data_IF_696802589741
#
_entry.id   IF_696802589741
#
_cell.length_a   1.000
_cell.length_b   1.000
_cell.length_c   1.000
_cell.angle_alpha   90.00
_cell.angle_beta   90.00
_cell.angle_gamma   90.00
#
_symmetry.space_group_name_H-M   'P 1'
#
loop_
_entity.id
_entity.type
_entity.pdbx_description
1 polymer ?
#
# COMPACT_ATOMS: atom_id res chain seq x y z
N UNK A 1 -54.77 -29.72 8.13
CA UNK A 1 -54.35 -28.24 8.09
C UNK A 1 -53.17 -28.13 7.94
N UNK A 2 -52.62 -28.68 8.32
CA UNK A 2 -50.66 -28.71 8.03
C UNK A 2 -50.20 -28.46 6.51
N UNK A 3 -50.75 -28.36 5.97
CA UNK A 3 -50.76 -28.14 3.91
C UNK A 3 -50.10 -26.63 4.35
N UNK A 4 -51.21 -25.70 4.92
CA UNK A 4 -51.33 -24.12 4.58
C UNK A 4 -50.26 -23.66 5.61
N UNK A 5 -49.70 -24.02 6.85
CA UNK A 5 -48.37 -23.95 7.60
C UNK A 5 -47.32 -24.02 6.96
N UNK A 6 -47.00 -25.27 5.78
CA UNK A 6 -45.92 -25.66 5.22
C UNK A 6 -46.09 -24.16 4.42
N UNK A 7 -47.04 -23.73 3.29
CA UNK A 7 -46.81 -22.56 2.33
C UNK A 7 -46.34 -21.45 3.22
N UNK A 8 -46.44 -20.92 4.25
CA UNK A 8 -46.39 -19.94 5.10
C UNK A 8 -44.62 -20.07 5.61
N UNK A 9 -44.27 -21.11 5.78
CA UNK A 9 -43.04 -21.39 5.72
C UNK A 9 -41.79 -20.85 4.76
N UNK A 10 -42.38 -21.78 3.86
CA UNK A 10 -41.65 -21.53 2.67
C UNK A 10 -41.52 -20.17 2.06
N UNK A 11 -42.74 -19.39 2.17
CA UNK A 11 -42.62 -17.85 1.71
C UNK A 11 -41.72 -17.19 2.68
N UNK A 12 -41.56 -17.38 3.85
CA UNK A 12 -40.53 -16.33 4.74
C UNK A 12 -38.89 -16.52 4.36
N UNK A 13 -38.95 -17.90 3.45
CA UNK A 13 -37.61 -18.07 3.33
C UNK A 13 -37.06 -17.25 2.07
N UNK A 14 -38.03 -17.07 1.18
CA UNK A 14 -37.79 -16.30 0.39
C UNK A 14 -37.58 -14.76 0.35
N UNK A 15 -37.24 -14.18 1.21
CA UNK A 15 -37.26 -12.61 1.34
C UNK A 15 -36.04 -12.44 1.69
N UNK A 16 -35.05 -13.44 2.34
CA UNK A 16 -33.71 -13.14 2.26
C UNK A 16 -33.40 -13.36 0.76
N UNK A 17 -33.22 -11.30 0.37
CA UNK A 17 -32.75 -10.75 -0.62
C UNK A 17 -30.79 -11.05 -0.18
N UNK A 18 -30.12 -11.68 -0.77
CA UNK A 18 -28.66 -11.40 -0.89
C UNK A 18 -28.62 -9.98 -1.71
N UNK A 19 -28.15 -9.03 -1.03
CA UNK A 19 -28.13 -8.02 -1.43
C UNK A 19 -26.83 -7.50 -1.88
N UNK A 20 -26.58 -8.08 -3.16
CA UNK A 20 -24.65 -8.26 -3.98
C UNK A 20 -24.50 -6.82 -3.81
N UNK A 21 -25.29 -5.88 -3.97
CA UNK A 21 -24.57 -4.29 -4.76
C UNK A 21 -25.07 -3.40 -3.02
N UNK A 22 -23.81 -2.16 -2.90
CA UNK A 22 -24.16 -1.11 -2.09
C UNK A 22 -24.86 0.17 -2.72
N UNK A 23 -26.01 0.34 -1.62
CA UNK A 23 -27.08 1.01 -2.62
C UNK A 23 -25.87 2.57 -2.59
N UNK A 24 -26.53 3.05 -3.89
CA UNK A 24 -25.98 4.57 -4.13
C UNK A 24 -25.94 5.02 -2.61
N UNK A 25 -26.77 5.37 -1.67
CA UNK A 25 -26.88 6.02 -0.60
C UNK A 25 -25.49 5.93 0.19
N UNK A 26 -25.22 4.38 0.33
CA UNK A 26 -24.16 3.94 0.63
C UNK A 26 -22.69 4.62 0.13
N UNK A 27 -22.43 4.38 -1.39
CA UNK A 27 -21.74 4.73 -2.07
C UNK A 27 -21.42 6.43 -1.97
N UNK A 28 -21.96 7.17 -1.91
CA UNK A 28 -22.09 8.36 -1.33
C UNK A 28 -20.85 8.81 -0.31
N UNK A 29 -21.24 7.80 1.03
CA UNK A 29 -19.86 7.71 2.40
C UNK A 29 -18.68 8.06 1.53
N UNK A 30 -18.42 7.31 0.63
CA UNK A 30 -17.25 7.59 -0.40
C UNK A 30 -16.30 8.57 -0.10
N UNK A 31 -15.51 9.51 -0.11
CA UNK A 31 -15.37 10.86 0.19
C UNK A 31 -15.98 11.71 0.82
N UNK A 32 -17.14 11.26 1.89
CA UNK A 32 -17.27 11.95 2.98
C UNK A 32 -16.64 11.43 3.97
N UNK A 33 -17.57 10.49 4.89
CA UNK A 33 -16.92 9.93 6.32
C UNK A 33 -16.15 8.83 6.23
N UNK A 34 -15.92 8.17 4.30
CA UNK A 34 -15.10 7.42 4.66
C UNK A 34 -13.94 7.76 3.36
N UNK A 35 -12.65 7.49 2.59
CA UNK A 35 -11.73 8.10 1.98
C UNK A 35 -12.25 7.39 0.91
N UNK A 36 -11.88 7.79 -0.38
CA UNK A 36 -12.18 7.70 -2.12
C UNK A 36 -12.06 5.71 -2.24
N UNK A 37 -10.97 5.60 -1.10
CA UNK A 37 -10.69 3.94 -1.49
C UNK A 37 -11.60 3.12 -0.25
N UNK A 38 -12.50 3.51 0.56
CA UNK A 38 -13.15 2.95 1.48
C UNK A 38 -12.81 2.88 2.99
N UNK A 39 -11.65 3.23 3.27
CA UNK A 39 -11.23 3.34 4.97
C UNK A 39 -11.58 4.83 5.63
N UNK A 40 -11.57 4.32 6.44
CA UNK A 40 -12.04 5.62 7.77
C UNK A 40 -11.61 7.02 7.52
N UNK A 41 -11.75 7.74 7.07
CA UNK A 41 -11.11 9.20 6.80
C UNK A 41 -10.99 10.08 8.20
N UNK A 42 -11.33 9.58 9.62
CA UNK A 42 -11.39 10.33 10.98
C UNK A 42 -9.93 9.57 11.20
N UNK A 43 -9.42 11.13 12.00
CA UNK A 43 -8.38 10.32 13.30
C UNK A 43 -8.92 9.81 13.96
N UNK A 44 -7.52 9.17 15.13
CA UNK A 44 -7.81 8.18 15.99
C UNK A 44 -8.37 9.70 17.32
N UNK A 45 -9.53 8.69 18.45
CA UNK A 45 -9.59 9.33 19.81
C UNK A 45 -8.36 10.12 20.06
N UNK A 46 -7.38 9.11 20.24
CA UNK A 46 -6.31 10.13 20.81
C UNK A 46 -5.42 11.07 20.32
N UNK A 47 -5.95 11.44 19.04
CA UNK A 47 -5.18 12.68 18.23
C UNK A 47 -3.92 12.32 17.69
N UNK A 48 -3.00 11.04 17.83
CA UNK A 48 -2.07 10.77 17.52
C UNK A 48 -2.21 10.01 16.13
N UNK A 49 -3.11 10.00 14.98
CA UNK A 49 -3.50 9.60 13.99
C UNK A 49 -3.95 10.73 13.26
N UNK A 50 -3.57 11.44 12.52
CA UNK A 50 -4.73 12.84 11.69
C UNK A 50 -5.77 12.17 10.91
N UNK A 51 -6.73 13.28 10.73
CA UNK A 51 -7.80 12.52 9.37
C UNK A 51 -6.73 12.47 8.02
N UNK A 52 -7.80 12.17 7.20
CA UNK A 52 -7.08 12.15 5.95
C UNK A 52 -7.52 13.27 5.28
N UNK A 53 -6.51 13.81 4.66
CA UNK A 53 -6.51 14.75 3.93
C UNK A 53 -6.48 15.29 2.13
N UNK A 54 -6.18 13.92 1.55
CA UNK A 54 -5.76 13.85 0.07
C UNK A 54 -4.91 12.92 0.11
N UNK A 55 -3.65 12.58 1.13
CA UNK A 55 -2.40 11.92 1.17
C UNK A 55 -1.19 12.91 0.66
N UNK A 56 -0.35 12.88 -0.14
CA UNK A 56 0.82 13.03 -0.02
C UNK A 56 0.78 13.99 -1.32
N UNK A 57 1.09 15.20 -1.55
CA UNK A 57 1.48 15.97 -2.45
C UNK A 57 3.19 15.82 -3.34
N UNK A 58 3.68 16.02 -4.27
CA UNK A 58 4.86 16.12 -4.54
C UNK A 58 5.69 17.54 -4.16
N UNK A 59 6.44 17.57 -3.31
CA UNK A 59 7.18 19.20 -3.14
C UNK A 59 7.61 19.41 -4.27
N UNK A 60 7.22 21.16 -3.57
CA UNK A 60 7.71 22.05 -4.97
C UNK A 60 9.05 21.93 -6.14
N UNK A 61 10.09 21.37 -4.80
CA UNK A 61 11.31 21.14 -5.69
C UNK A 61 11.24 19.66 -6.75
N UNK A 62 10.31 19.34 -6.42
CA UNK A 62 10.17 17.74 -7.38
C UNK A 62 10.36 17.90 -8.72
N UNK A 63 10.78 17.04 -9.45
CA UNK A 63 10.80 17.27 -11.30
C UNK A 63 11.00 15.21 -11.36
N UNK A 64 9.93 15.52 -12.15
CA UNK A 64 9.44 13.85 -13.02
C UNK A 64 11.43 13.29 -13.23
N UNK A 65 11.80 11.97 -12.93
CA UNK A 65 13.23 11.32 -13.27
C UNK A 65 13.90 11.78 -12.16
N UNK A 66 13.86 12.86 -11.40
CA UNK A 66 14.80 13.02 -9.51
C UNK A 66 14.17 11.96 -8.59
N UNK A 67 15.28 11.73 -7.79
CA UNK A 67 15.40 11.01 -6.34
C UNK A 67 14.11 11.77 -5.96
N UNK A 68 12.89 10.92 -5.04
CA UNK A 68 12.21 11.36 -4.66
C UNK A 68 12.58 12.11 -3.47
N UNK A 69 12.54 13.44 -2.96
CA UNK A 69 12.77 14.47 -2.19
C UNK A 69 11.39 13.80 -0.69
N UNK A 70 12.05 13.84 0.42
CA UNK A 70 11.53 13.32 1.57
C UNK A 70 10.33 14.53 1.79
N UNK A 71 8.87 14.15 1.51
CA UNK A 71 7.87 15.46 1.88
C UNK A 71 7.50 16.04 3.21
N UNK A 72 8.48 15.08 4.56
CA UNK A 72 8.06 15.86 5.58
C UNK A 72 9.65 15.21 6.25
N UNK A 73 10.55 16.31 5.66
CA UNK A 73 11.44 16.41 5.91
C UNK A 73 12.10 17.38 7.33
N UNK A 74 10.25 18.34 7.16
CA UNK A 74 10.80 19.66 8.79
C UNK A 74 10.14 18.64 9.78
N UNK A 75 9.33 17.62 9.66
CA UNK A 75 9.21 16.74 10.58
C UNK A 75 10.03 17.17 12.18
N UNK A 76 9.63 17.78 13.43
CA UNK A 76 10.55 17.48 13.94
C UNK A 76 10.22 16.15 15.06
N UNK A 77 11.29 15.42 15.81
CA UNK A 77 11.33 14.87 16.62
C UNK A 77 10.65 14.78 17.44
N UNK A 78 9.55 14.05 17.72
CA UNK A 78 8.55 13.73 19.37
C UNK A 78 8.95 13.49 20.42
N UNK A 79 9.62 12.44 20.01
CA UNK A 79 10.41 11.85 21.29
C UNK A 79 11.95 11.12 20.71
N UNK A 80 12.52 10.42 21.92
CA UNK A 80 13.71 9.51 21.66
C UNK A 80 13.64 8.44 23.09
N UNK A 81 13.52 7.10 22.25
CA UNK A 81 13.36 5.87 23.29
C UNK A 81 14.92 5.57 22.95
N UNK A 82 15.67 5.03 24.26
CA UNK A 82 16.47 4.54 24.30
C UNK A 82 16.65 3.63 25.42
N UNK A 83 18.15 2.86 26.22
CA UNK A 83 17.74 2.12 26.83
C UNK A 83 17.05 2.54 28.44
N UNK A 84 17.77 4.33 28.81
CA UNK A 84 17.49 4.83 29.84
C UNK A 84 15.68 4.84 30.21
N UNK A 85 14.98 4.78 29.08
CA UNK A 85 13.27 5.03 29.39
C UNK A 85 12.56 4.09 28.56
N UNK A 86 13.34 2.83 28.38
CA UNK A 86 12.38 1.83 27.62
C UNK A 86 11.61 1.41 28.71
N UNK A 87 11.77 1.32 30.11
CA UNK A 87 10.72 0.77 31.09
C UNK A 87 9.40 1.64 30.50
N UNK A 88 9.05 3.06 30.04
CA UNK A 88 7.96 4.09 29.63
C UNK A 88 7.19 3.33 28.67
N UNK A 89 8.02 2.80 27.79
CA UNK A 89 7.44 2.34 26.34
C UNK A 89 7.84 1.22 25.87
N UNK A 90 7.87 -0.20 27.03
CA UNK A 90 8.08 -1.32 27.02
C UNK A 90 6.23 -2.01 26.26
N UNK A 91 5.77 -0.95 27.32
CA UNK A 91 4.15 -1.89 26.52
C UNK A 91 4.42 -1.72 24.65
N UNK A 92 4.89 -0.29 24.21
CA UNK A 92 4.87 -0.33 22.62
C UNK A 92 5.57 -1.11 21.77
N UNK A 93 6.60 -1.48 22.34
CA UNK A 93 7.57 -2.11 21.55
C UNK A 93 7.85 -3.57 21.77
N UNK A 94 7.78 -4.15 20.56
CA UNK A 94 7.92 -5.47 20.20
C UNK A 94 9.44 -6.09 21.15
N UNK A 95 9.40 -6.98 20.93
CA UNK A 95 10.68 -7.76 21.85
C UNK A 95 12.04 -7.81 20.97
N UNK A 96 11.58 -8.01 20.05
CA UNK A 96 13.26 -7.77 19.28
C UNK A 96 13.73 -6.50 19.01
N UNK A 97 12.81 -4.90 18.99
CA UNK A 97 13.68 -3.59 19.15
C UNK A 97 13.48 -3.87 20.65
N UNK A 98 13.23 -4.27 21.94
CA UNK A 98 13.78 -4.17 23.15
C UNK A 98 14.93 -4.45 23.64
N UNK A 99 15.38 -5.67 22.51
CA UNK A 99 16.51 -6.38 22.60
C UNK A 99 17.10 -5.90 22.02
N UNK A 100 17.29 -4.76 21.09
CA UNK A 100 18.15 -4.01 20.57
C UNK A 100 18.24 -3.28 21.35
N UNK A 101 18.13 -2.05 21.87
CA UNK A 101 18.14 -1.03 23.30
C UNK A 101 18.66 -1.65 23.97
N UNK A 102 18.71 -2.89 24.85
CA UNK A 102 19.13 -3.42 26.14
C UNK A 102 20.76 -3.87 25.26
N UNK A 103 20.88 -4.29 24.27
CA UNK A 103 21.97 -5.32 23.45
C UNK A 103 22.77 -3.83 23.30
N UNK A 104 22.41 -2.85 22.39
CA UNK A 104 23.54 -1.32 21.89
C UNK A 104 23.24 -0.48 22.52
N UNK A 105 23.98 -0.07 23.37
CA UNK A 105 23.64 1.13 24.20
C UNK A 105 23.81 2.93 23.41
N UNK A 106 24.30 2.88 22.17
CA UNK A 106 23.91 3.86 21.03
C UNK A 106 22.99 3.31 20.14
N UNK A 107 21.95 2.48 19.99
CA UNK A 107 20.87 2.54 18.95
C UNK A 107 19.82 3.27 20.31
N UNK A 108 19.14 3.58 19.43
CA UNK A 108 17.83 4.43 19.60
C UNK A 108 16.66 4.92 18.61
N UNK A 109 15.08 4.78 19.12
CA UNK A 109 14.21 4.76 18.51
C UNK A 109 14.32 6.50 17.88
N UNK A 110 13.95 6.85 17.05
CA UNK A 110 13.47 8.70 16.99
C UNK A 110 12.40 8.43 16.10
N UNK A 111 10.93 8.62 17.12
CA UNK A 111 9.62 9.04 17.16
C UNK A 111 9.32 10.32 16.54
N UNK A 112 8.63 9.97 15.18
CA UNK A 112 8.12 11.18 14.69
C UNK A 112 6.75 11.35 15.09
N UNK A 113 6.10 12.58 14.18
CA UNK A 113 4.26 12.66 14.21
C UNK A 113 3.81 11.50 12.95
N UNK A 114 2.78 10.40 13.20
CA UNK A 114 1.92 10.23 12.12
C UNK A 114 1.15 11.66 11.42
N UNK A 115 1.88 10.44 10.16
CA UNK A 115 1.29 11.35 8.37
C UNK A 115 0.44 10.25 7.53
N UNK A 116 -0.71 10.63 7.60
CA UNK A 116 -1.31 9.49 6.49
C UNK A 116 -1.03 10.04 5.31
N UNK A 117 -0.14 9.62 4.74
CA UNK A 117 0.59 9.95 3.06
C UNK A 117 0.18 9.19 1.64
N UNK A 118 -0.84 8.50 2.55
CA UNK A 118 -1.34 7.30 1.55
C UNK A 118 -2.10 8.37 -0.05
N UNK A 119 -1.67 8.04 -1.20
CA UNK A 119 -2.52 8.79 -2.12
C UNK A 119 -2.65 7.98 -3.41
N UNK A 120 -3.74 7.97 -4.42
CA UNK A 120 -3.59 7.19 -5.39
C UNK A 120 -4.15 8.11 -6.40
N UNK A 121 -3.62 8.00 -7.82
CA UNK A 121 -4.57 8.94 -8.73
C UNK A 121 -5.35 8.86 -8.51
N UNK A 122 -6.25 10.02 -9.07
CA UNK A 122 -7.35 10.39 -9.34
C UNK A 122 -8.88 9.68 -10.19
N UNK A 123 -7.65 9.22 -11.30
CA UNK A 123 -8.94 7.77 -12.47
C UNK A 123 -9.00 6.35 -11.38
N UNK A 124 -8.04 6.42 -10.03
CA UNK A 124 -8.36 5.23 -9.52
C UNK A 124 -9.57 5.20 -7.96
N UNK A 125 -9.70 6.52 -7.94
CA UNK A 125 -10.77 7.31 -6.85
C UNK A 125 -12.10 7.12 -7.79
N UNK A 126 -12.03 7.82 -9.01
CA UNK A 126 -13.41 7.82 -9.74
C UNK A 126 -13.52 6.08 -10.32
N UNK A 127 -12.53 5.73 -10.80
CA UNK A 127 -12.91 3.83 -10.65
C UNK A 127 -13.77 3.09 -9.43
N UNK A 128 -13.08 3.07 -8.37
CA UNK A 128 -13.45 2.59 -7.23
C UNK A 128 -14.80 3.16 -6.73
N UNK A 129 -15.34 4.77 -6.88
CA UNK A 129 -16.56 5.10 -6.99
C UNK A 129 -17.72 4.37 -7.75
N UNK A 130 -16.88 4.36 -9.00
CA UNK A 130 -18.00 3.59 -9.97
C UNK A 130 -18.29 1.93 -9.59
N UNK A 131 -17.00 1.49 -9.46
CA UNK A 131 -17.20 -0.05 -8.70
C UNK A 131 -17.80 -0.10 -7.75
N UNK A 132 -18.14 0.62 -6.64
CA UNK A 132 -18.91 0.94 -5.54
C UNK A 132 -20.45 0.09 -5.67
N UNK A 133 -21.29 0.36 -7.19
CA UNK A 133 -22.50 0.72 -7.65
C UNK A 133 -22.16 -0.89 -8.62
N UNK A 134 -21.15 -0.54 -9.12
CA UNK A 134 -21.39 -1.56 -10.41
C UNK A 134 -20.79 -2.93 -10.39
N UNK A 135 -19.52 -3.36 -9.25
CA UNK A 135 -19.22 -4.65 -8.92
C UNK A 135 -19.96 -5.43 -8.44
N UNK A 136 -19.62 -6.72 -9.01
CA UNK A 136 -20.44 -8.04 -8.38
C UNK A 136 -19.92 -9.21 -8.41
N UNK A 137 -20.05 -9.96 -7.41
CA UNK A 137 -19.66 -11.42 -7.11
C UNK A 137 -19.97 -12.18 -8.00
N UNK A 138 -19.43 -12.85 -8.97
CA UNK A 138 -19.99 -13.87 -9.82
C UNK A 138 -19.20 -15.35 -9.53
N UNK A 139 -20.36 -16.70 -10.43
CA UNK A 139 -19.41 -17.88 -10.12
C UNK A 139 -19.33 -18.43 -8.77
N UNK A 140 -20.35 -18.38 -7.72
CA UNK A 140 -20.46 -18.38 -6.47
C UNK A 140 -18.92 -17.57 -5.62
N UNK A 141 -18.31 -16.45 -5.73
CA UNK A 141 -17.01 -15.70 -5.22
C UNK A 141 -16.29 -16.03 -6.15
N UNK A 142 -16.05 -16.95 -7.04
CA UNK A 142 -14.83 -17.62 -7.86
C UNK A 142 -14.06 -16.23 -8.89
N UNK A 143 -15.25 -15.22 -9.03
CA UNK A 143 -15.16 -13.68 -10.22
C UNK A 143 -15.71 -12.87 -10.16
N UNK A 144 -15.76 -11.88 -9.81
CA UNK A 144 -15.78 -10.20 -10.18
C UNK A 144 -16.67 -10.26 -11.34
N UNK A 145 -17.69 -9.11 -11.79
CA UNK A 145 -17.83 -8.84 -13.02
C UNK A 145 -18.15 -6.99 -12.65
N UNK A 146 -17.61 -6.42 -13.73
CA UNK A 146 -18.60 -4.94 -13.87
C UNK A 146 -17.60 -4.18 -12.80
N UNK A 147 -16.26 -4.72 -12.02
CA UNK A 147 -15.09 -3.85 -11.81
C UNK A 147 -14.34 -2.98 -13.23
N UNK A 148 -13.78 -2.16 -12.51
CA UNK A 148 -12.85 -1.50 -13.35
C UNK A 148 -11.61 -1.34 -12.38
N UNK A 149 -10.73 -0.40 -13.00
CA UNK A 149 -8.89 -0.33 -12.27
C UNK A 149 -8.90 -0.25 -11.40
N UNK A 150 -9.89 0.47 -10.24
CA UNK A 150 -9.76 0.36 -8.67
C UNK A 150 -10.17 -0.65 -7.97
N UNK A 151 -10.31 -0.67 -6.61
CA UNK A 151 -10.78 -1.21 -5.57
C UNK A 151 -12.41 -1.78 -5.99
N UNK A 152 -12.03 -3.28 -6.28
CA UNK A 152 -13.83 -3.95 -6.74
C UNK A 152 -14.96 -3.57 -5.39
N UNK A 153 -14.65 -3.78 -4.52
CA UNK A 153 -15.47 -3.64 -3.28
C UNK A 153 -15.16 -2.55 -2.17
N UNK A 154 -15.56 -1.31 -2.38
CA UNK A 154 -14.49 -0.60 -1.72
C UNK A 154 -15.61 -0.26 -0.12
N UNK A 155 -16.84 -0.95 -0.17
CA UNK A 155 -17.79 -0.88 1.14
C UNK A 155 -17.63 -2.88 0.88
N UNK A 156 -17.08 -3.83 1.77
CA UNK A 156 -16.69 -5.25 1.74
C UNK A 156 -18.19 -5.68 2.99
N UNK A 157 -18.94 -6.50 1.89
CA UNK A 157 -20.09 -7.04 3.20
C UNK A 157 -19.55 -8.56 3.55
N UNK A 158 -18.66 -9.49 2.68
CA UNK A 158 -18.88 -10.13 3.06
C UNK A 158 -16.86 -10.48 2.93
N UNK A 159 -16.23 -11.69 3.57
CA UNK A 159 -15.14 -11.81 3.53
C UNK A 159 -14.32 -12.37 1.93
N UNK A 160 -15.00 -12.92 0.76
CA UNK A 160 -14.65 -13.09 -0.20
C UNK A 160 -14.72 -11.83 -0.98
N UNK A 161 -15.41 -10.57 -0.78
CA UNK A 161 -15.13 -9.18 -1.25
C UNK A 161 -13.39 -9.07 -0.56
N UNK A 162 -13.60 -8.88 0.60
CA UNK A 162 -12.21 -8.42 1.04
C UNK A 162 -11.09 -9.14 -0.01
N UNK A 163 -11.00 -10.71 -0.18
CA UNK A 163 -9.72 -11.31 -0.67
C UNK A 163 -9.96 -10.59 -1.89
N UNK A 164 -11.08 -10.34 -2.86
CA UNK A 164 -10.78 -9.94 -3.94
C UNK A 164 -10.25 -8.35 -3.87
N UNK A 165 -10.61 -7.83 -3.17
CA UNK A 165 -9.78 -6.54 -2.94
C UNK A 165 -8.23 -6.67 -2.55
N UNK A 166 -7.89 -7.26 -1.77
CA UNK A 166 -6.58 -7.83 -1.26
C UNK A 166 -5.92 -8.36 -3.06
N UNK A 167 -6.54 -9.11 -3.80
CA UNK A 167 -5.69 -9.11 -5.05
C UNK A 167 -5.67 -8.33 -5.87
N UNK A 168 -6.84 -7.08 -6.42
CA UNK A 168 -7.13 -6.50 -7.60
C UNK A 168 -6.81 -5.19 -6.58
N UNK A 169 -6.37 -5.21 -5.94
CA UNK A 169 -5.69 -3.15 -5.37
C UNK A 169 -5.01 -2.53 -6.38
N UNK A 170 -5.09 -1.88 -6.44
CA UNK A 170 -4.00 -0.53 -7.23
C UNK A 170 -2.59 -0.54 -6.70
N UNK A 171 -1.72 -1.72 -7.36
CA UNK A 171 -0.35 -1.53 -6.80
C UNK A 171 0.39 -0.40 -7.38
N UNK A 172 0.25 0.69 -8.30
CA UNK A 172 0.87 1.28 -8.88
C UNK A 172 1.49 0.97 -10.93
N UNK A 173 1.05 1.74 -11.65
CA UNK A 173 1.32 1.47 -12.96
C UNK A 173 2.77 0.62 -13.83
N UNK A 174 3.26 0.99 -13.16
CA UNK A 174 4.88 0.28 -13.01
C UNK A 174 5.56 -0.20 -11.80
N UNK A 175 5.81 -1.17 -12.00
CA UNK A 175 6.86 -1.68 -11.24
C UNK A 175 8.14 -1.99 -11.74
N UNK A 176 9.52 -1.42 -10.92
CA UNK A 176 10.78 -1.93 -11.55
C UNK A 176 11.50 -2.14 -10.28
N UNK A 177 12.04 -3.54 -10.12
CA UNK A 177 12.75 -4.05 -9.05
C UNK A 177 13.81 -4.26 -9.39
N UNK A 178 15.06 -3.48 -8.72
CA UNK A 178 16.55 -4.48 -9.24
C UNK A 178 16.67 -4.68 -7.86
N UNK A 179 17.45 -6.05 -8.24
CA UNK A 179 17.55 -6.56 -7.14
C UNK A 179 19.27 -6.89 -7.13
N UNK A 180 20.26 -6.55 -6.11
CA UNK A 180 21.44 -6.23 -6.09
C UNK A 180 21.80 -7.56 -4.68
N UNK A 181 22.26 -8.77 -5.23
CA UNK A 181 22.40 -9.91 -3.96
C UNK A 181 24.31 -10.21 -3.27
N UNK A 182 24.53 -10.18 -2.66
CA UNK A 182 26.01 -9.96 -2.39
C UNK A 182 25.64 -11.46 -1.63
N UNK A 183 26.51 -12.59 -1.54
CA UNK A 183 27.27 -13.84 -0.71
C UNK A 183 28.14 -13.39 -0.12
N UNK A 184 27.70 -13.43 1.51
CA UNK A 184 28.41 -12.93 2.15
C UNK A 184 29.19 -14.60 2.43
N UNK A 185 30.06 -15.06 1.96
CA UNK A 185 30.92 -15.80 2.15
C UNK A 185 32.27 -16.02 3.23
N UNK A 186 31.43 -16.80 4.68
CA UNK A 186 32.53 -16.96 5.37
C UNK A 186 33.00 -15.73 6.77
N UNK A 187 32.12 -14.73 7.42
CA UNK A 187 32.51 -14.08 8.37
C UNK A 187 33.51 -13.01 8.37
N UNK A 188 34.39 -12.41 6.90
CA UNK A 188 34.79 -11.67 6.82
C UNK A 188 34.41 -10.66 6.28
N UNK A 189 34.77 -9.55 6.27
CA UNK A 189 33.90 -8.34 5.30
C UNK A 189 33.75 -8.49 4.11
N UNK A 190 32.64 -8.31 3.18
CA UNK A 190 32.98 -8.20 1.77
C UNK A 190 34.06 -7.86 1.11
N UNK A 191 34.94 -8.58 0.53
CA UNK A 191 35.64 -8.45 -0.15
C UNK A 191 34.97 -8.50 -1.65
N UNK A 192 35.10 -7.65 -2.21
CA UNK A 192 34.34 -6.96 -3.48
C UNK A 192 34.24 -7.57 -4.49
N UNK A 193 34.13 -8.95 -4.38
CA UNK A 193 33.36 -9.89 -5.83
C UNK A 193 32.05 -9.52 -6.17
N UNK A 194 31.90 -8.69 -6.80
CA UNK A 194 31.00 -7.96 -7.61
C UNK A 194 30.80 -9.09 -8.84
N UNK A 195 29.92 -10.59 -8.45
CA UNK A 195 29.71 -10.65 -10.22
C UNK A 195 28.34 -9.77 -10.44
N UNK A 196 28.37 -8.34 -11.22
CA UNK A 196 27.38 -7.95 -11.23
C UNK A 196 26.91 -8.63 -12.78
N UNK A 197 25.50 -9.37 -12.06
CA UNK A 197 24.84 -9.96 -13.47
C UNK A 197 23.64 -8.67 -13.79
N UNK A 198 24.36 -7.47 -14.48
CA UNK A 198 23.63 -7.04 -15.03
C UNK A 198 22.37 -7.17 -16.54
N UNK A 199 21.10 -7.83 -15.97
CA UNK A 199 20.13 -8.02 -17.26
C UNK A 199 19.47 -6.98 -17.44
N UNK A 200 20.62 -5.94 -18.99
CA UNK A 200 20.10 -4.59 -18.84
C UNK A 200 18.93 -5.50 -20.48
N UNK A 201 17.72 -4.91 -19.94
CA UNK A 201 16.79 -4.78 -20.75
C UNK A 201 16.77 -3.00 -21.20
N UNK A 202 17.33 -3.15 -22.66
CA UNK A 202 17.43 -2.20 -23.88
C UNK A 202 16.43 -1.78 -24.33
N UNK A 203 15.44 -1.07 -23.94
CA UNK A 203 14.48 -0.19 -24.86
C UNK A 203 14.51 -0.06 -26.40
N UNK A 204 12.82 -0.36 -27.12
CA UNK A 204 12.74 0.20 -28.08
C UNK A 204 11.25 0.94 -28.10
N UNK A 205 11.80 2.22 -28.01
CA UNK A 205 10.27 3.37 -28.61
C UNK A 205 11.26 4.45 -29.30
N UNK A 206 11.38 4.30 -30.44
CA UNK A 206 12.02 5.10 -31.44
C UNK A 206 12.32 6.84 -31.40
N UNK A 207 13.48 7.33 -31.68
CA UNK A 207 13.81 8.42 -32.89
C UNK A 207 14.93 8.37 -32.72
N UNK A 208 15.98 8.96 -33.98
CA UNK A 208 17.52 8.75 -34.12
C UNK A 208 17.73 9.97 -33.56
N UNK A 209 19.13 9.78 -32.81
CA UNK A 209 19.84 10.68 -32.46
C UNK A 209 21.78 9.80 -33.08
N UNK A 210 22.34 9.97 -33.42
CA UNK A 210 23.57 9.67 -34.36
C UNK A 210 24.49 9.83 -32.80
N UNK A 211 24.95 9.35 -32.65
CA UNK A 211 26.41 9.45 -31.72
C UNK A 211 27.81 8.40 -31.93
N UNK A 212 28.67 9.04 -31.98
CA UNK A 212 29.75 8.71 -32.07
C UNK A 212 30.51 7.89 -31.72
N UNK A 213 31.15 6.66 -32.06
CA UNK A 213 32.21 5.99 -30.61
C UNK A 213 33.51 7.09 -30.43
N UNK A 214 33.62 6.55 -29.21
CA UNK A 214 35.11 7.01 -28.53
C UNK A 214 35.05 5.84 -27.56
N UNK A 215 35.95 4.59 -28.36
CA UNK A 215 36.33 3.31 -27.13
C UNK A 215 37.27 3.75 -26.08
N UNK A 216 37.46 3.70 -24.88
CA UNK A 216 39.04 3.66 -23.94
C UNK A 216 38.46 3.72 -22.45
N UNK A 217 39.04 2.84 -21.75
CA UNK A 217 40.28 1.78 -21.99
C UNK A 217 40.11 0.69 -21.14
N UNK A 218 40.40 -0.55 -21.68
CA UNK A 218 40.82 -1.53 -20.68
C UNK A 218 42.09 -1.74 -19.91
N UNK A 219 42.06 -2.03 -18.92
CA UNK A 219 42.90 -2.82 -17.81
C UNK A 219 44.73 -2.10 -17.69
N UNK A 220 45.26 -2.08 -16.38
CA UNK A 220 46.15 -2.88 -15.65
C UNK A 220 46.35 -2.53 -14.61
N UNK A 221 47.09 -3.68 -14.32
CA UNK A 221 47.48 -3.75 -12.71
C UNK A 221 48.87 -3.16 -11.98
N UNK A 222 49.26 -2.70 -11.15
CA UNK A 222 50.37 -2.84 -10.59
C UNK A 222 50.20 -2.44 -9.17
#
# INVERSE_FOLDING_TARGET
MYGKIGVLVLAACAALQVQARVDDAQAVRLGQDLTPLGAERAGNAAGTIPAWSGGVAPPADYQPGMHHPDPFAADPLLYRVDQGNLGEYASLLPEGLKALLERYPEFHLRVFPSRRSAAAPQRIYDATRFNAVSAELIANGNGIQGAAAGIPFPLPQDGMEVIWNHILHYKGDQSHIVNSQAVVIGGKRPTSSAIATSITSTTARAWPRRISTIPCCTTSTA
#
